data_IF_745577378359
#
_entry.id   IF_745577378359
#
_cell.length_a   1.000
_cell.length_b   1.000
_cell.length_c   1.000
_cell.angle_alpha   90.00
_cell.angle_beta   90.00
_cell.angle_gamma   90.00
#
_symmetry.space_group_name_H-M   'P 1'
#
loop_
_entity.id
_entity.type
_entity.pdbx_description
1 polymer ?
#
# COMPACT_ATOMS: atom_id res chain seq x y z
N UNK A 1 9.29 2.75 18.36
CA UNK A 1 9.30 4.56 17.88
C UNK A 1 8.72 4.53 16.31
N UNK A 2 7.65 3.71 15.75
CA UNK A 2 7.20 3.26 14.75
C UNK A 2 5.75 3.02 14.36
N UNK A 3 5.06 3.65 14.05
CA UNK A 3 3.32 3.47 14.04
C UNK A 3 3.60 2.35 12.13
N UNK A 4 2.24 1.69 12.33
CA UNK A 4 2.41 0.90 10.96
C UNK A 4 0.31 1.21 10.34
N UNK A 5 0.21 1.84 9.33
CA UNK A 5 -1.23 2.16 8.97
C UNK A 5 -1.04 0.97 7.79
N UNK A 6 -2.35 -0.43 7.91
CA UNK A 6 -2.59 -0.73 7.29
C UNK A 6 -3.80 -1.20 6.37
N UNK A 7 -3.69 -1.12 5.57
CA UNK A 7 -4.86 -1.36 4.31
C UNK A 7 -4.68 -2.32 3.46
N UNK A 8 -5.16 -3.57 3.58
CA UNK A 8 -5.61 -4.71 3.09
C UNK A 8 -3.98 -5.18 2.50
N UNK A 9 -3.89 -5.54 1.40
CA UNK A 9 -2.56 -5.85 1.38
C UNK A 9 -1.39 -4.32 0.84
N UNK A 10 -1.92 -3.17 1.83
CA UNK A 10 -0.53 -1.92 2.03
C UNK A 10 -0.57 -1.95 3.04
N UNK A 11 0.92 -1.74 3.57
CA UNK A 11 1.36 -1.11 4.96
C UNK A 11 1.69 0.25 4.41
N UNK A 12 1.98 0.99 5.65
CA UNK A 12 2.49 2.53 5.36
C UNK A 12 3.29 2.59 6.64
N UNK A 13 4.34 2.46 6.67
CA UNK A 13 5.50 2.54 7.89
C UNK A 13 5.75 4.24 7.76
N UNK A 14 5.39 4.37 9.52
CA UNK A 14 5.86 6.09 9.60
C UNK A 14 6.65 5.90 11.35
N UNK A 15 7.79 6.49 10.77
CA UNK A 15 8.52 6.71 11.96
C UNK A 15 8.65 7.85 13.24
N UNK A 16 8.67 7.43 14.18
CA UNK A 16 8.57 8.83 15.48
C UNK A 16 9.57 9.75 15.45
N UNK A 17 9.51 11.19 14.28
CA UNK A 17 10.69 11.36 14.58
C UNK A 17 10.76 12.80 15.10
N UNK A 18 11.98 13.09 15.83
CA UNK A 18 12.33 14.89 16.65
C UNK A 18 12.04 15.65 15.91
N UNK A 19 11.13 16.42 16.31
CA UNK A 19 11.02 18.12 15.74
C UNK A 19 9.78 17.44 14.79
N UNK A 20 9.62 16.86 14.04
CA UNK A 20 8.43 16.60 12.88
C UNK A 20 7.04 15.40 13.21
N UNK A 21 7.23 15.40 14.44
CA UNK A 21 5.98 14.33 15.41
C UNK A 21 5.77 14.92 16.71
N UNK A 22 4.65 15.31 17.23
CA UNK A 22 4.27 15.49 18.15
C UNK A 22 5.15 13.82 19.47
N UNK A 23 5.90 14.64 20.23
CA UNK A 23 6.55 13.57 21.15
C UNK A 23 7.78 12.31 20.00
N UNK A 24 8.10 13.21 19.05
CA UNK A 24 9.44 12.19 18.53
C UNK A 24 10.07 12.10 19.00
N UNK A 25 10.98 11.10 19.00
CA UNK A 25 12.15 10.59 19.70
C UNK A 25 13.52 9.96 18.91
N UNK A 26 13.19 10.19 17.14
CA UNK A 26 14.18 9.64 16.70
C UNK A 26 14.53 11.12 16.21
N UNK A 27 16.08 10.74 16.00
CA UNK A 27 16.62 11.89 15.24
C UNK A 27 17.40 11.33 14.17
N UNK A 28 17.41 12.54 13.03
CA UNK A 28 17.40 12.33 11.47
C UNK A 28 18.51 11.10 10.96
N UNK A 29 19.45 10.43 11.88
CA UNK A 29 20.54 10.03 11.34
C UNK A 29 19.91 8.10 12.22
N UNK A 30 19.60 8.42 13.64
CA UNK A 30 18.85 6.90 13.84
C UNK A 30 17.53 6.58 13.32
N UNK A 31 17.03 7.87 12.55
CA UNK A 31 15.62 7.48 11.32
C UNK A 31 16.00 6.44 10.24
N UNK A 32 17.19 7.03 9.65
CA UNK A 32 17.58 6.66 8.63
C UNK A 32 18.39 5.18 8.96
N UNK A 33 19.24 4.51 9.74
CA UNK A 33 19.55 3.39 10.35
C UNK A 33 18.30 2.42 10.74
N UNK A 34 17.31 2.93 11.58
CA UNK A 34 16.26 1.84 11.42
C UNK A 34 15.37 1.71 10.35
N UNK A 35 15.31 2.62 9.32
CA UNK A 35 14.41 2.53 8.13
C UNK A 35 15.62 1.47 6.81
N UNK A 36 16.96 1.47 7.00
CA UNK A 36 17.57 0.70 6.31
C UNK A 36 17.10 -0.99 6.91
N UNK A 37 17.06 -0.71 8.65
CA UNK A 37 17.33 -2.12 9.29
C UNK A 37 15.94 -2.73 9.23
N UNK A 38 14.61 -2.10 9.25
CA UNK A 38 13.19 -2.09 8.87
C UNK A 38 13.15 -2.64 7.14
N UNK A 39 13.18 -1.57 6.32
CA UNK A 39 13.47 -2.20 4.72
C UNK A 39 13.88 -3.56 4.68
N UNK A 40 15.49 -3.83 5.06
CA UNK A 40 15.95 -5.56 5.17
C UNK A 40 15.59 -6.28 5.85
N UNK A 41 14.91 -6.05 6.81
CA UNK A 41 13.96 -7.27 7.34
C UNK A 41 12.62 -7.76 7.12
N UNK A 42 11.98 -6.60 6.48
CA UNK A 42 11.05 -6.75 5.74
C UNK A 42 10.66 -7.90 4.36
N UNK A 43 12.30 -7.40 3.53
CA UNK A 43 12.82 -7.92 2.23
C UNK A 43 13.01 -8.83 3.04
N UNK A 44 13.33 -9.69 3.63
CA UNK A 44 14.07 -10.94 4.04
C UNK A 44 12.76 -12.15 4.52
N UNK A 45 11.36 -11.36 5.01
CA UNK A 45 10.30 -12.26 4.86
C UNK A 45 9.58 -12.88 4.30
N UNK A 46 9.66 -14.19 3.95
CA UNK A 46 9.50 -15.26 3.53
C UNK A 46 8.43 -16.15 4.36
N UNK A 47 7.30 -16.91 3.25
CA UNK A 47 6.41 -17.90 3.61
C UNK A 47 7.08 -19.23 3.87
N UNK A 48 5.96 -20.28 4.18
CA UNK A 48 6.93 -21.34 4.30
C UNK A 48 7.22 -22.07 2.99
N UNK A 49 6.94 -21.92 2.34
CA UNK A 49 7.28 -22.28 0.55
C UNK A 49 8.76 -21.49 0.14
N UNK A 50 9.34 -20.47 1.35
CA UNK A 50 10.53 -19.99 1.07
C UNK A 50 10.00 -18.65 -0.45
N UNK A 51 8.61 -18.27 -0.55
CA UNK A 51 8.10 -17.11 -1.36
C UNK A 51 7.98 -15.88 -0.72
N UNK A 52 8.74 -15.03 -1.20
CA UNK A 52 8.13 -13.72 -0.35
C UNK A 52 7.29 -12.58 0.06
N UNK A 53 6.74 -12.78 1.33
CA UNK A 53 5.55 -11.46 1.75
C UNK A 53 5.24 -10.57 1.14
N UNK A 54 5.94 -9.86 0.57
CA UNK A 54 6.35 -8.47 0.08
C UNK A 54 6.57 -8.61 -1.11
N UNK A 55 6.21 -7.87 -2.39
CA UNK A 55 6.45 -7.81 -4.00
C UNK A 55 7.07 -6.40 -3.97
N UNK A 56 6.95 -5.51 -2.90
CA UNK A 56 7.51 -4.25 -2.80
C UNK A 56 7.93 -3.71 -1.39
N UNK A 57 9.12 -3.62 -1.06
CA UNK A 57 9.40 -2.77 0.19
C UNK A 57 10.31 -1.61 -0.11
N UNK A 58 9.37 -0.27 -0.66
CA UNK A 58 9.97 0.58 -0.88
C UNK A 58 10.21 1.82 -0.09
N UNK A 59 10.66 2.49 -0.13
CA UNK A 59 11.38 3.82 1.05
C UNK A 59 10.46 4.80 0.26
N UNK A 60 10.25 5.81 0.89
CA UNK A 60 9.13 7.22 0.56
C UNK A 60 9.82 7.27 -1.19
N UNK A 61 11.04 7.88 -0.90
CA UNK A 61 11.80 8.40 -2.53
C UNK A 61 11.25 7.15 -3.58
N UNK A 62 11.03 5.96 -3.59
CA UNK A 62 11.04 4.75 -4.03
C UNK A 62 9.56 4.79 -4.50
N UNK A 63 8.58 4.98 -3.47
CA UNK A 63 7.25 4.89 -3.84
C UNK A 63 6.93 5.84 -4.93
N UNK A 64 7.41 6.78 -4.89
CA UNK A 64 7.03 8.21 -5.91
C UNK A 64 6.82 7.48 -7.06
N UNK A 65 7.45 6.46 -7.78
CA UNK A 65 7.34 5.57 -9.05
C UNK A 65 6.06 4.67 -8.87
N UNK A 66 5.49 4.61 -8.00
CA UNK A 66 4.14 3.94 -7.42
C UNK A 66 3.59 4.84 -7.36
N UNK A 67 3.10 6.14 -7.56
CA UNK A 67 2.45 6.86 -7.36
C UNK A 67 1.99 7.05 -5.81
N UNK A 68 2.80 6.58 -5.21
CA UNK A 68 2.87 7.15 -3.28
C UNK A 68 3.95 7.99 -2.80
N UNK A 69 4.31 8.69 -3.53
CA UNK A 69 5.20 9.52 -3.11
C UNK A 69 4.59 10.89 -2.41
N UNK A 70 3.28 10.96 -1.53
CA UNK A 70 2.82 12.03 -1.09
C UNK A 70 3.72 12.20 0.55
N UNK A 71 3.97 13.01 0.85
CA UNK A 71 4.89 13.30 2.02
C UNK A 71 4.11 12.52 3.02
N UNK A 72 2.75 12.38 3.07
CA UNK A 72 1.97 11.46 4.18
C UNK A 72 1.43 9.89 3.64
N UNK A 73 2.59 9.57 2.67
CA UNK A 73 2.45 8.09 2.13
C UNK A 73 3.59 7.01 3.56
N UNK A 74 4.05 7.61 4.26
CA UNK A 74 4.80 7.36 5.58
C UNK A 74 6.35 7.01 4.95
N UNK A 75 7.33 6.62 5.60
CA UNK A 75 8.74 6.79 5.45
C UNK A 75 8.96 5.05 4.71
N UNK A 76 8.22 4.39 5.18
CA UNK A 76 8.10 3.13 4.11
C UNK A 76 7.05 2.44 3.70
N UNK A 77 7.08 1.92 2.49
CA UNK A 77 5.56 1.19 1.74
C UNK A 77 5.53 0.17 1.30
N UNK A 78 4.93 -0.62 2.24
CA UNK A 78 5.01 -2.28 1.74
C UNK A 78 3.75 -2.75 0.94
N UNK A 79 4.23 -3.21 0.19
CA UNK A 79 2.62 -4.08 -0.68
C UNK A 79 3.46 -5.42 -0.77
N UNK A 80 2.19 -6.06 -0.05
CA UNK A 80 1.91 -7.79 0.27
C UNK A 80 1.68 -8.37 -1.34
N UNK A 81 2.64 -9.73 -1.03
CA UNK A 81 2.41 -10.90 -2.35
C UNK A 81 0.83 -11.16 -2.31
N UNK A 82 0.37 -11.37 -3.30
CA UNK A 82 -0.44 -11.78 -3.67
C UNK A 82 -1.01 -13.05 -2.99
N UNK A 83 -2.03 -13.03 -1.94
CA UNK A 83 -2.64 -14.36 -1.34
C UNK A 83 -2.06 -13.63 0.27
N UNK A 84 -1.33 -12.63 0.41
CA UNK A 84 -1.09 -12.16 1.59
C UNK A 84 -1.81 -11.36 2.25
N UNK A 85 -2.40 -10.94 3.39
CA UNK A 85 -3.07 -10.28 4.13
C UNK A 85 -2.37 -9.50 5.10
N UNK A 86 -2.26 -8.08 5.18
CA UNK A 86 -1.62 -7.68 6.48
C UNK A 86 -2.74 -7.26 7.19
N UNK A 87 -2.24 -7.21 9.23
CA UNK A 87 -3.03 -6.67 9.93
C UNK A 87 -2.54 -5.74 10.45
N UNK A 88 -2.90 -4.28 11.13
CA UNK A 88 -2.75 -4.48 12.48
C UNK A 88 -2.92 -4.36 13.61
N UNK A 89 -1.77 -4.80 14.56
CA UNK A 89 -2.72 -5.19 16.12
C UNK A 89 -0.71 -5.89 16.57
N UNK A 90 -0.73 -5.92 17.59
CA UNK A 90 0.39 -6.35 18.49
C UNK A 90 -0.10 -6.80 19.36
N UNK A 91 0.82 -8.30 19.30
CA UNK A 91 0.49 -9.34 20.74
C UNK A 91 0.08 -8.43 21.89
N UNK A 92 -0.42 -9.17 22.95
CA UNK A 92 -0.58 -8.62 24.41
C UNK A 92 0.75 -8.95 24.66
N UNK A 93 1.24 -7.75 25.31
CA UNK A 93 2.54 -8.00 26.45
C UNK A 93 2.88 -9.25 26.89
N UNK A 94 3.77 -9.84 25.83
CA UNK A 94 4.33 -11.06 26.58
C UNK A 94 3.89 -12.43 26.45
N UNK A 95 3.06 -12.17 25.22
CA UNK A 95 2.36 -13.42 24.36
C UNK A 95 3.53 -13.45 22.80
N UNK A 96 4.09 -14.30 22.69
CA UNK A 96 4.61 -14.78 21.28
C UNK A 96 3.34 -14.72 20.04
N UNK A 97 3.52 -14.02 19.31
CA UNK A 97 2.37 -13.92 18.36
C UNK A 97 2.82 -14.60 17.22
N UNK A 98 2.43 -15.26 16.53
CA UNK A 98 3.02 -16.00 14.94
C UNK A 98 2.79 -14.79 14.24
N UNK A 99 3.75 -14.59 13.25
CA UNK A 99 4.24 -13.19 12.21
C UNK A 99 2.84 -13.55 11.26
N UNK A 100 3.00 -15.19 10.44
CA UNK A 100 2.14 -15.43 10.06
C UNK A 100 0.96 -16.23 10.78
N UNK A 101 -0.19 -16.03 10.41
CA UNK A 101 -1.75 -16.67 10.55
C UNK A 101 -2.76 -17.29 9.72
N UNK A 102 -2.95 -18.16 10.18
CA UNK A 102 -4.18 -18.46 8.74
C UNK A 102 -5.00 -17.19 7.81
N UNK A 103 -5.44 -17.20 6.35
CA UNK A 103 -5.87 -15.81 6.41
C UNK A 103 -7.69 -16.33 6.67
N UNK A 104 -8.03 -15.18 7.44
CA UNK A 104 -9.48 -15.28 7.66
C UNK A 104 -10.49 -14.53 6.73
N UNK A 105 -9.93 -14.20 5.21
CA UNK A 105 -10.88 -13.26 4.85
C UNK A 105 -10.47 -14.06 3.47
N UNK A 106 -11.67 -14.23 2.60
CA UNK A 106 -11.77 -14.99 1.14
C UNK A 106 -11.10 -13.82 0.32
N UNK A 107 -10.69 -12.68 0.11
CA UNK A 107 -10.81 -11.60 -0.89
C UNK A 107 -10.18 -10.22 -0.44
N UNK A 108 -9.13 -9.73 -0.14
CA UNK A 108 -8.97 -8.36 0.32
C UNK A 108 -8.00 -7.51 -0.81
N UNK A 109 -8.02 -6.00 -0.61
CA UNK A 109 -7.46 -5.13 -1.76
C UNK A 109 -6.09 -4.49 -1.12
N UNK A 110 -5.66 -3.25 -2.15
CA UNK A 110 -4.41 -2.90 -1.60
C UNK A 110 -2.97 -3.27 -2.00
N UNK A 111 -3.35 -3.78 -2.83
CA UNK A 111 -1.79 -5.13 -3.59
C UNK A 111 -1.18 -4.35 -4.63
N UNK A 112 -0.14 -4.48 -5.10
CA UNK A 112 0.56 -3.63 -6.00
C UNK A 112 0.18 -4.25 -7.40
N UNK A 113 0.21 -3.54 -8.15
CA UNK A 113 0.27 -4.05 -10.03
C UNK A 113 0.55 -4.87 -9.95
N UNK A 114 -0.48 -6.33 -10.48
CA UNK A 114 -0.29 -7.17 -10.64
C UNK A 114 -1.88 -7.71 -11.98
N UNK A 115 -1.64 -8.37 -12.99
CA UNK A 115 -2.53 -8.51 -13.79
C UNK A 115 -3.63 -9.62 -13.10
N UNK A 116 -3.59 -10.64 -12.41
CA UNK A 116 -3.92 -11.38 -11.44
C UNK A 116 -5.15 -10.78 -10.31
N UNK A 117 -4.83 -9.95 -10.63
CA UNK A 117 -5.60 -8.91 -9.30
C UNK A 117 -6.20 -7.44 -10.29
N UNK A 118 -6.32 -8.32 -11.48
CA UNK A 118 -7.11 -6.85 -12.16
C UNK A 118 -8.86 -7.14 -11.38
N UNK A 119 -9.52 -6.01 -11.42
CA UNK A 119 -10.89 -5.57 -11.37
C UNK A 119 -11.31 -5.61 -12.43
N UNK A 120 -13.09 -5.32 -12.53
CA UNK A 120 -14.20 -5.13 -13.30
C UNK A 120 -14.40 -3.86 -13.30
N UNK A 121 -14.44 -3.14 -14.47
CA UNK A 121 -14.88 -1.78 -14.56
C UNK A 121 -16.34 -2.34 -15.43
N UNK A 122 -17.26 -1.39 -15.23
CA UNK A 122 -18.64 -1.51 -15.93
C UNK A 122 -18.67 -0.02 -16.07
N UNK A 123 -19.49 0.53 -16.67
CA UNK A 123 -20.11 1.88 -17.24
C UNK A 123 -21.69 1.59 -18.06
N UNK A 124 -22.55 1.96 -17.16
CA UNK A 124 -23.77 2.04 -17.54
C UNK A 124 -24.37 3.37 -17.82
N UNK A 125 -25.17 3.67 -18.34
CA UNK A 125 -26.25 5.15 -18.46
C UNK A 125 -26.53 5.17 -20.02
N UNK A 126 -27.27 6.72 -19.79
CA UNK A 126 -27.82 7.32 -21.20
C UNK A 126 -26.44 7.76 -21.80
N UNK A 127 -27.00 7.90 -23.26
CA UNK A 127 -25.89 7.51 -24.11
C UNK A 127 -24.56 6.98 -24.33
N UNK A 128 -24.32 5.77 -23.25
CA UNK A 128 -23.27 4.91 -23.61
C UNK A 128 -23.37 3.83 -24.26
N UNK A 129 -22.84 3.67 -25.51
CA UNK A 129 -22.88 2.86 -26.37
C UNK A 129 -21.73 1.45 -26.17
N UNK A 130 -22.87 -0.07 -26.36
CA UNK A 130 -22.64 -0.82 -25.86
C UNK A 130 -21.02 -1.50 -26.56
N UNK A 131 -19.64 -1.57 -25.62
CA UNK A 131 -18.45 -1.72 -26.59
C UNK A 131 -17.87 -2.35 -25.29
N UNK A 132 -16.78 -3.09 -25.61
CA UNK A 132 -16.03 -3.57 -25.15
C UNK A 132 -14.34 -2.79 -24.79
N UNK A 133 -14.34 -2.22 -23.66
CA UNK A 133 -12.80 -1.44 -23.62
C UNK A 133 -11.25 -2.88 -22.90
N UNK A 134 -10.31 -2.32 -23.60
CA UNK A 134 -9.32 -3.69 -22.98
C UNK A 134 -9.00 -3.26 -21.84
N UNK A 135 -8.65 -2.23 -21.45
CA UNK A 135 -8.05 -1.91 -19.97
C UNK A 135 -8.75 -0.49 -19.58
N UNK A 136 -9.10 -0.39 -18.16
CA UNK A 136 -9.20 1.13 -17.55
C UNK A 136 -8.41 1.01 -16.68
N UNK A 137 -7.29 2.11 -16.87
CA UNK A 137 -6.41 2.28 -15.45
C UNK A 137 -7.38 3.00 -14.35
N UNK A 138 -7.56 2.25 -13.31
CA UNK A 138 -7.71 2.93 -12.21
C UNK A 138 -7.87 4.77 -12.14
N UNK A 139 -6.71 5.18 -12.61
CA UNK A 139 -6.45 6.66 -12.25
C UNK A 139 -7.02 7.40 -13.02
N UNK A 140 -7.67 6.80 -14.43
CA UNK A 140 -8.58 7.24 -15.43
C UNK A 140 -10.01 7.44 -14.93
N UNK A 141 -10.22 6.80 -13.64
CA UNK A 141 -11.81 6.15 -13.82
C UNK A 141 -12.70 7.60 -13.66
N UNK A 142 -11.76 8.55 -12.60
CA UNK A 142 -12.38 10.04 -12.50
C UNK A 142 -12.30 10.46 -13.25
N UNK A 143 -11.43 10.88 -14.04
CA UNK A 143 -11.35 11.46 -15.37
C UNK A 143 -12.22 11.32 -16.58
N UNK A 144 -13.10 9.79 -16.63
CA UNK A 144 -13.98 9.39 -17.40
C UNK A 144 -15.48 9.54 -16.85
N UNK A 145 -15.60 9.64 -15.71
CA UNK A 145 -16.88 9.91 -14.74
C UNK A 145 -17.11 11.61 -14.97
N UNK A 146 -16.18 12.57 -14.58
CA UNK A 146 -16.05 14.07 -15.14
C UNK A 146 -16.30 14.09 -16.31
N UNK A 147 -15.84 13.87 -17.53
CA UNK A 147 -16.33 14.21 -18.68
C UNK A 147 -17.91 13.64 -19.02
N UNK A 148 -18.41 12.68 -18.34
CA UNK A 148 -19.66 12.31 -18.47
C UNK A 148 -20.75 12.86 -18.13
N UNK A 149 -20.11 13.46 -16.82
CA UNK A 149 -20.90 14.83 -16.32
C UNK A 149 -20.46 16.22 -16.39
N UNK A 150 -20.19 16.54 -17.56
CA UNK A 150 -19.56 17.76 -18.33
C UNK A 150 -19.18 18.34 -17.50
N UNK A 151 -18.03 17.89 -16.59
CA UNK A 151 -17.22 18.50 -15.41
C UNK A 151 -15.80 18.87 -15.97
N UNK A 152 -14.62 19.06 -15.75
CA UNK A 152 -13.56 19.43 -15.88
C UNK A 152 -13.06 18.26 -14.81
N UNK A 153 -11.58 17.92 -15.64
CA UNK A 153 -11.39 16.20 -15.39
C UNK A 153 -10.50 16.96 -13.73
N UNK A 154 -10.45 16.38 -12.80
CA UNK A 154 -9.56 16.25 -11.51
C UNK A 154 -7.97 16.67 -12.42
N UNK A 155 -7.42 18.19 -11.57
CA UNK A 155 -5.92 18.04 -12.16
C UNK A 155 -5.25 17.35 -11.79
N UNK A 156 -4.03 16.23 -12.60
CA UNK A 156 -3.19 15.80 -12.14
C UNK A 156 -2.40 17.08 -11.41
N UNK A 157 -2.12 16.63 -10.35
CA UNK A 157 -0.89 17.39 -9.18
C UNK A 157 -0.15 16.79 -9.11
#
# INVERSE_FOLDING_TARGET
PADCLVSGGTALVVLNRAGEMPGGVLSPEEAADVLSDLASWFRSLEDESGAPLFTTVALRGEAAALGLGHPNAGDLVLLAAPGTSLRSGFPRAGAEAPILLPPDVAAQHGYGPDPQLDGLFFHVGPGVEASRVPLVRSVDVAARVAARLGLSAPGAR
#
